data_IF_502518199263
#
_entry.id   IF_502518199263
#
_cell.length_a   1.000
_cell.length_b   1.000
_cell.length_c   1.000
_cell.angle_alpha   90.00
_cell.angle_beta   90.00
_cell.angle_gamma   90.00
#
_symmetry.space_group_name_H-M   'P 1'
#
loop_
_entity.id
_entity.type
_entity.pdbx_description
1 polymer ?
#
# COMPACT_ATOMS: atom_id res chain seq x y z
N UNK A 1 -5.07 -21.46 14.83
CA UNK A 1 -4.44 -22.82 14.54
C UNK A 1 -5.50 -23.52 16.00
N UNK A 2 -6.26 -24.40 15.41
CA UNK A 2 -7.39 -25.32 16.64
C UNK A 2 -6.89 -26.52 16.75
N UNK A 3 -5.87 -26.83 17.99
CA UNK A 3 -5.83 -28.28 17.94
C UNK A 3 -4.93 -28.14 16.96
N UNK A 4 -3.56 -27.79 16.31
CA UNK A 4 -2.55 -27.67 15.31
C UNK A 4 -3.70 -27.96 13.69
N UNK A 5 -4.34 -27.37 13.50
CA UNK A 5 -5.13 -27.66 12.39
C UNK A 5 -5.70 -25.59 11.89
N UNK A 6 -5.35 -25.74 10.65
CA UNK A 6 -5.87 -24.50 9.93
C UNK A 6 -7.37 -24.23 10.01
N UNK A 7 -8.13 -23.01 10.63
CA UNK A 7 -8.99 -22.61 10.90
C UNK A 7 -9.21 -21.87 9.57
N UNK A 8 -10.18 -22.14 8.10
CA UNK A 8 -10.17 -21.08 6.97
C UNK A 8 -11.45 -20.63 7.53
N UNK A 9 -11.77 -19.39 7.45
CA UNK A 9 -13.06 -18.51 7.23
C UNK A 9 -13.08 -17.97 5.68
N UNK A 10 -13.89 -17.96 5.09
CA UNK A 10 -14.43 -17.61 3.83
C UNK A 10 -15.14 -15.77 4.48
N UNK A 11 -14.18 -15.35 3.43
CA UNK A 11 -15.22 -13.67 3.46
C UNK A 11 -15.62 -13.13 2.20
N UNK A 12 -16.53 -13.51 1.67
CA UNK A 12 -17.58 -13.54 0.78
C UNK A 12 -18.53 -11.90 0.86
N UNK A 13 -18.25 -11.34 -0.46
CA UNK A 13 -19.61 -10.41 -0.82
C UNK A 13 -19.46 -10.72 -1.93
N UNK A 14 -20.91 -10.33 -2.28
CA UNK A 14 -21.88 -10.02 -4.11
C UNK A 14 -20.29 -9.28 -4.52
N UNK A 15 -19.94 -9.66 -5.41
CA UNK A 15 -18.42 -9.58 -6.24
C UNK A 15 -17.71 -10.54 -6.87
N UNK A 16 -16.20 -10.00 -7.35
CA UNK A 16 -15.50 -10.56 -7.50
C UNK A 16 -13.94 -9.94 -6.53
N UNK A 17 -14.41 -10.56 -5.18
CA UNK A 17 -13.56 -9.83 -3.97
C UNK A 17 -12.23 -10.17 -3.99
N UNK A 18 -11.34 -9.76 -3.27
CA UNK A 18 -10.33 -10.20 -3.09
C UNK A 18 -8.87 -10.21 -3.47
N UNK A 19 -8.53 -9.22 -4.48
CA UNK A 19 -7.61 -9.11 -4.92
C UNK A 19 -6.70 -8.04 -4.67
N UNK A 20 -5.24 -7.79 -4.38
CA UNK A 20 -4.59 -6.82 -3.90
C UNK A 20 -4.76 -6.66 -2.41
N UNK A 21 -4.77 -8.15 -1.51
CA UNK A 21 -5.31 -7.59 -0.51
C UNK A 21 -4.40 -7.20 0.82
N UNK A 22 -4.91 -6.50 2.07
CA UNK A 22 -3.70 -6.61 2.85
C UNK A 22 -4.53 -6.83 4.18
N UNK A 23 -3.66 -7.19 5.34
CA UNK A 23 -4.14 -7.26 6.76
C UNK A 23 -3.52 -6.22 7.85
N UNK A 24 -4.14 -6.11 8.90
CA UNK A 24 -3.81 -5.52 10.04
C UNK A 24 -4.72 -5.80 11.19
N UNK A 25 -3.83 -6.27 12.84
CA UNK A 25 -4.66 -6.36 13.69
C UNK A 25 -4.51 -5.97 14.37
N UNK A 26 -5.91 -5.52 15.42
CA UNK A 26 -6.14 -4.58 16.53
C UNK A 26 -5.46 -5.02 17.52
N UNK A 27 -5.54 -4.38 18.70
CA UNK A 27 -4.99 -5.27 20.07
C UNK A 27 -5.74 -5.84 20.39
N UNK A 28 -7.06 -6.14 20.19
CA UNK A 28 -7.56 -7.75 20.44
C UNK A 28 -7.50 -9.18 19.98
N UNK A 29 -5.95 -8.73 18.52
CA UNK A 29 -5.97 -9.91 17.62
C UNK A 29 -6.76 -9.90 16.27
N UNK A 30 -7.54 -9.58 16.56
CA UNK A 30 -9.13 -9.07 15.34
C UNK A 30 -8.38 -8.55 13.90
N UNK A 31 -8.66 -9.52 13.29
CA UNK A 31 -7.70 -8.90 11.76
C UNK A 31 -9.46 -7.97 11.32
N UNK A 32 -8.29 -6.93 10.54
CA UNK A 32 -9.10 -6.09 9.48
C UNK A 32 -8.25 -6.34 7.62
N UNK A 33 -9.47 -5.95 7.16
CA UNK A 33 -8.52 -6.61 5.82
C UNK A 33 -9.00 -5.30 5.02
N UNK A 34 -8.17 -5.04 3.81
CA UNK A 34 -8.90 -4.34 2.96
C UNK A 34 -8.22 -5.09 1.50
N UNK A 35 -9.67 -5.28 0.51
CA UNK A 35 -9.57 -5.46 -1.16
C UNK A 35 -9.86 -5.02 -1.81
N UNK A 36 -9.37 -5.12 -2.96
CA UNK A 36 -9.78 -4.66 -4.78
C UNK A 36 -11.19 -5.71 -4.79
N UNK A 37 -12.14 -4.89 -5.20
CA UNK A 37 -12.99 -5.57 -5.81
C UNK A 37 -13.12 -5.15 -7.57
N UNK A 38 -13.00 -5.54 -8.41
CA UNK A 38 -11.76 -4.89 -9.88
C UNK A 38 -13.22 -4.13 -11.10
N UNK A 39 -12.85 -2.97 -11.41
CA UNK A 39 -13.84 -3.12 -12.74
C UNK A 39 -13.59 -4.12 -13.74
N UNK A 40 -12.58 -4.44 -14.40
CA UNK A 40 -12.45 -5.60 -15.23
C UNK A 40 -13.54 -7.01 -15.32
N UNK A 41 -13.88 -7.26 -13.85
CA UNK A 41 -14.97 -7.99 -13.49
C UNK A 41 -16.69 -7.53 -13.73
N UNK A 42 -16.73 -6.31 -13.79
CA UNK A 42 -17.92 -6.36 -13.73
C UNK A 42 -18.47 -5.11 -12.26
N UNK A 43 -17.46 -4.81 -11.36
CA UNK A 43 -17.53 -4.63 -10.36
C UNK A 43 -17.91 -3.28 -10.28
N UNK A 44 -18.99 -2.33 -9.53
CA UNK A 44 -19.40 -1.35 -9.03
C UNK A 44 -18.64 -1.04 -7.83
N UNK A 45 -17.70 -1.57 -6.84
CA UNK A 45 -17.50 -1.53 -5.51
C UNK A 45 -15.70 -1.19 -5.64
N UNK A 46 -14.84 -1.22 -5.93
CA UNK A 46 -13.31 -0.41 -5.93
C UNK A 46 -12.72 -1.38 -4.59
N UNK A 47 -12.88 0.06 -3.55
CA UNK A 47 -12.39 -0.78 -2.25
C UNK A 47 -13.24 -1.88 -1.67
N UNK A 48 -12.90 -2.53 -1.01
CA UNK A 48 -13.39 -3.32 0.03
C UNK A 48 -12.58 -3.20 1.59
N UNK A 49 -13.89 -3.06 2.54
CA UNK A 49 -13.08 -3.23 4.22
C UNK A 49 -13.68 -4.39 4.50
N UNK A 50 -13.24 -5.35 5.16
CA UNK A 50 -13.44 -6.52 5.82
C UNK A 50 -13.06 -6.28 7.41
N UNK A 51 -13.67 -6.49 8.60
CA UNK A 51 -13.45 -7.07 9.69
C UNK A 51 -14.13 -8.30 10.67
N UNK A 52 -13.14 -8.48 11.39
CA UNK A 52 -13.72 -9.71 12.20
C UNK A 52 -13.98 -9.08 13.75
N UNK A 53 -15.11 -9.16 14.36
CA UNK A 53 -15.31 -8.52 15.62
C UNK A 53 -15.58 -9.71 16.32
N UNK A 54 -15.21 -10.56 16.31
CA UNK A 54 -14.70 -11.59 17.19
C UNK A 54 -15.57 -12.94 17.16
N UNK A 55 -16.96 -12.67 16.58
CA UNK A 55 -17.77 -13.62 16.44
C UNK A 55 -18.07 -13.63 14.67
N UNK A 56 -18.46 -12.69 13.57
CA UNK A 56 -18.55 -12.48 12.29
C UNK A 56 -17.56 -11.41 11.38
N UNK A 57 -17.59 -11.77 10.26
CA UNK A 57 -16.70 -10.86 9.09
C UNK A 57 -18.30 -9.78 8.57
N UNK A 58 -17.51 -8.71 9.00
CA UNK A 58 -18.71 -7.37 8.26
C UNK A 58 -17.33 -7.03 7.07
N UNK A 59 -18.26 -6.90 5.88
CA UNK A 59 -17.54 -6.49 4.51
C UNK A 59 -18.26 -4.82 4.56
N UNK A 60 -17.65 -4.04 3.85
CA UNK A 60 -18.18 -2.67 3.57
C UNK A 60 -17.33 -2.33 2.34
N UNK A 61 -18.32 -1.44 1.58
CA UNK A 61 -17.65 -0.92 0.36
C UNK A 61 -17.06 0.50 0.41
N UNK A 62 -15.86 1.02 -0.03
CA UNK A 62 -15.70 1.97 0.58
C UNK A 62 -15.68 3.94 -0.55
N UNK A 63 -16.99 2.93 -1.27
CA UNK A 63 -16.95 4.19 -2.40
C UNK A 63 -16.41 5.11 -3.52
N UNK A 64 -15.11 4.12 -3.05
CA UNK A 64 -14.25 4.43 -3.92
C UNK A 64 -14.65 4.14 -5.53
N UNK A 65 -15.65 4.02 -5.64
CA UNK A 65 -16.07 3.56 -7.35
C UNK A 65 -14.92 2.16 -7.88
N UNK A 66 -15.29 1.86 -9.41
CA UNK A 66 -14.36 1.11 -9.66
C UNK A 66 -13.32 1.18 -9.92
N UNK A 67 -12.09 0.25 -9.68
CA UNK A 67 -10.97 0.59 -9.84
C UNK A 67 -10.16 -0.94 -10.48
N UNK A 68 -8.65 -0.44 -11.06
CA UNK A 68 -7.96 -1.47 -11.65
C UNK A 68 -7.91 -2.41 -10.55
N UNK A 69 -7.33 -3.72 -11.15
CA UNK A 69 -6.68 -5.02 -9.86
C UNK A 69 -5.32 -4.67 -9.28
N UNK A 70 -4.55 -3.81 -10.03
CA UNK A 70 -3.40 -3.95 -10.26
C UNK A 70 -2.88 -2.43 -8.94
N UNK A 71 -2.09 -2.53 -8.95
CA UNK A 71 -1.24 -1.03 -8.09
C UNK A 71 -1.38 -1.20 -6.33
N UNK A 72 -1.96 -2.03 -5.83
CA UNK A 72 -2.02 -2.51 -4.58
C UNK A 72 -2.92 -1.24 -3.62
N UNK A 73 -3.04 -2.07 -2.33
CA UNK A 73 -4.24 -1.03 -1.33
C UNK A 73 -3.03 -1.59 0.49
N UNK A 74 -2.92 -0.34 0.96
CA UNK A 74 -2.52 -0.74 2.10
C UNK A 74 -4.17 -0.31 3.40
N UNK A 75 -3.68 -0.81 4.43
CA UNK A 75 -4.65 -0.64 5.95
C UNK A 75 -3.32 -0.07 6.75
N UNK A 76 -3.93 0.84 7.83
CA UNK A 76 -3.19 0.71 9.08
C UNK A 76 -4.88 0.95 9.94
N UNK A 77 -4.25 1.10 11.29
CA UNK A 77 -5.27 1.55 12.47
C UNK A 77 -4.52 2.79 12.52
N UNK A 78 -5.55 3.49 13.73
CA UNK A 78 -4.96 4.61 14.55
C UNK A 78 -5.33 4.11 15.78
N UNK A 79 -4.76 4.99 16.63
CA UNK A 79 -4.72 4.46 18.01
C UNK A 79 -5.64 3.91 18.92
N UNK A 80 -7.18 4.29 17.76
CA UNK A 80 -8.68 3.70 18.41
C UNK A 80 -9.39 2.81 17.56
N UNK A 81 -8.13 2.34 16.84
CA UNK A 81 -8.62 0.96 15.92
C UNK A 81 -9.47 1.62 14.48
N UNK A 82 -9.47 2.82 14.52
CA UNK A 82 -10.13 3.29 13.08
C UNK A 82 -9.39 2.71 12.12
N UNK A 83 -9.66 2.23 11.36
CA UNK A 83 -9.05 1.86 9.75
C UNK A 83 -8.77 2.97 9.07
N UNK A 84 -7.65 3.38 8.71
CA UNK A 84 -7.25 4.14 7.69
C UNK A 84 -6.76 3.23 6.40
N UNK A 85 -7.36 3.97 5.18
CA UNK A 85 -6.81 3.03 3.51
C UNK A 85 -5.97 4.38 2.67
N UNK A 86 -5.71 3.52 2.15
CA UNK A 86 -4.61 4.04 0.91
C UNK A 86 -4.65 3.08 -0.36
N UNK A 87 -5.06 3.58 -1.82
CA UNK A 87 -5.00 3.03 -2.80
C UNK A 87 -4.53 4.19 -3.76
N UNK A 88 -3.68 3.36 -5.18
CA UNK A 88 -4.15 4.31 -6.32
C UNK A 88 -5.13 4.08 -7.10
N UNK A 89 -6.00 5.39 -7.30
CA UNK A 89 -6.59 5.33 -8.70
C UNK A 89 -6.22 5.76 -9.71
N UNK A 90 -6.61 4.45 -10.22
CA UNK A 90 -6.28 4.30 -11.53
C UNK A 90 -6.48 5.00 -12.88
N UNK A 91 -7.69 5.25 -12.95
CA UNK A 91 -8.90 6.55 -14.06
C UNK A 91 -8.33 7.68 -13.88
N UNK A 92 -8.06 8.25 -12.05
CA UNK A 92 -7.38 9.80 -12.12
C UNK A 92 -6.45 10.25 -12.11
N UNK A 93 -5.21 8.83 -11.71
CA UNK A 93 -3.94 8.88 -11.33
C UNK A 93 -3.35 9.57 -10.47
N UNK A 94 -3.90 9.08 -9.32
CA UNK A 94 -4.16 9.85 -8.21
C UNK A 94 -3.73 8.87 -7.26
N UNK A 95 -3.26 8.93 -5.75
CA UNK A 95 -2.89 8.69 -4.59
C UNK A 95 -4.12 9.30 -3.79
N UNK A 96 -4.94 7.77 -3.99
CA UNK A 96 -6.10 8.04 -2.18
C UNK A 96 -6.37 7.49 -1.20
N UNK A 97 -6.78 8.31 0.20
CA UNK A 97 -6.91 7.89 1.17
C UNK A 97 -7.96 8.04 1.77
N UNK A 98 -8.80 7.18 2.58
CA UNK A 98 -9.48 7.05 3.62
C UNK A 98 -9.51 6.92 4.75
N UNK A 99 -10.72 7.50 5.63
CA UNK A 99 -10.60 7.09 7.14
C UNK A 99 -12.33 7.01 7.59
N UNK A 100 -12.33 6.15 8.45
CA UNK A 100 -13.31 5.63 8.84
C UNK A 100 -14.52 6.76 9.43
N UNK A 101 -15.63 7.00 8.99
CA UNK A 101 -16.70 8.71 9.52
C UNK A 101 -18.13 7.60 9.66
N UNK A 102 -17.89 7.50 11.32
CA UNK A 102 -19.22 6.44 11.44
C UNK A 102 -19.50 4.93 10.45
N UNK A 103 -20.88 5.46 9.74
CA UNK A 103 -20.61 4.11 8.70
C UNK A 103 -20.21 4.49 7.38
N UNK A 104 -19.96 5.36 7.31
CA UNK A 104 -19.21 5.81 5.68
C UNK A 104 -17.77 6.46 6.24
N UNK A 105 -17.31 6.65 4.94
CA UNK A 105 -16.04 6.93 4.35
C UNK A 105 -15.76 8.07 3.86
N UNK A 106 -14.42 8.78 4.39
CA UNK A 106 -14.45 10.11 4.19
C UNK A 106 -12.88 9.65 3.36
N UNK A 107 -13.04 10.13 2.05
CA UNK A 107 -12.03 10.07 0.87
C UNK A 107 -11.53 11.45 0.56
N UNK A 108 -10.23 11.29 0.28
CA UNK A 108 -9.96 12.38 -0.21
C UNK A 108 -8.46 12.15 -0.91
N UNK A 109 -8.32 12.68 -1.86
CA UNK A 109 -6.95 12.83 -2.33
C UNK A 109 -5.81 13.41 -1.79
N UNK A 110 -4.53 12.73 -1.66
CA UNK A 110 -3.14 12.67 -1.22
C UNK A 110 -2.12 13.37 -2.12
N UNK A 111 -2.29 12.80 -3.66
CA UNK A 111 -1.38 13.22 -4.37
C UNK A 111 -2.27 13.41 -5.57
N UNK A 112 -2.16 14.38 -6.82
CA UNK A 112 -2.56 14.26 -8.02
C UNK A 112 -1.62 14.93 -9.34
N UNK A 113 -0.36 15.25 -8.50
CA UNK A 113 0.49 15.64 -9.15
C UNK A 113 1.42 14.21 -10.53
N UNK A 114 0.54 13.77 -11.37
CA UNK A 114 1.52 13.21 -12.25
C UNK A 114 0.91 11.51 -12.09
N UNK A 115 1.76 10.68 -12.23
CA UNK A 115 0.95 9.53 -12.59
C UNK A 115 1.67 9.19 -10.81
N UNK A 116 0.95 8.88 -10.11
CA UNK A 116 1.14 8.92 -8.82
C UNK A 116 0.44 7.97 -7.48
N UNK A 117 0.86 7.29 -6.80
CA UNK A 117 -0.03 6.70 -5.45
C UNK A 117 0.20 5.18 -5.93
N UNK A 118 0.79 4.61 -6.95
CA UNK A 118 1.30 2.96 -7.37
C UNK A 118 2.01 2.58 -6.29
N UNK A 119 1.11 1.55 -5.55
CA UNK A 119 1.91 0.67 -4.37
C UNK A 119 2.35 1.20 -3.28
N UNK A 120 1.33 1.42 -2.51
CA UNK A 120 1.05 2.44 -1.29
C UNK A 120 1.44 1.45 -0.42
N UNK A 121 2.22 1.81 0.68
CA UNK A 121 2.39 1.08 1.80
C UNK A 121 1.61 2.13 3.11
N UNK A 122 0.98 2.48 4.06
CA UNK A 122 0.81 3.34 5.19
C UNK A 122 0.94 2.61 6.39
N UNK A 123 1.53 3.63 7.14
CA UNK A 123 1.61 3.44 8.50
C UNK A 123 1.22 4.52 9.42
N UNK A 124 1.00 4.55 10.88
CA UNK A 124 0.84 5.63 11.52
C UNK A 124 1.18 6.04 12.52
N UNK A 125 1.35 7.00 12.57
CA UNK A 125 2.39 7.62 14.00
C UNK A 125 1.61 7.50 15.44
N UNK A 126 1.84 7.35 16.27
CA UNK A 126 1.41 7.87 17.93
C UNK A 126 0.69 9.30 17.88
N UNK A 127 0.66 10.05 17.36
CA UNK A 127 -0.46 11.25 16.89
C UNK A 127 -1.17 11.21 15.80
N UNK A 128 -1.92 9.81 15.68
CA UNK A 128 -2.84 9.28 14.70
C UNK A 128 -2.21 10.23 12.76
N UNK A 129 -0.92 10.32 12.58
CA UNK A 129 -0.46 11.16 11.63
C UNK A 129 0.03 9.69 10.85
N UNK A 130 -0.93 9.97 9.20
CA UNK A 130 -0.29 9.06 7.94
C UNK A 130 0.56 9.22 7.76
N UNK A 131 1.74 8.29 7.50
CA UNK A 131 2.54 8.01 6.45
C UNK A 131 2.14 7.09 5.45
N UNK A 132 2.21 7.67 4.37
CA UNK A 132 2.40 6.54 3.02
C UNK A 132 3.72 6.72 2.15
N UNK A 133 3.78 5.33 1.82
CA UNK A 133 5.22 5.28 0.52
C UNK A 133 4.87 4.90 -0.61
N UNK A 134 4.83 5.40 -1.57
CA UNK A 134 4.00 4.78 -2.80
C UNK A 134 5.39 5.53 -3.84
N UNK A 135 5.06 5.19 -4.96
CA UNK A 135 5.62 5.13 -6.43
C UNK A 135 4.96 6.04 -7.26
N UNK A 136 6.21 6.87 -8.12
CA UNK A 136 5.71 8.04 -9.18
C UNK A 136 6.26 7.60 -10.14
N UNK A 137 5.55 6.94 -11.49
CA UNK A 137 5.42 6.61 -12.41
C UNK A 137 6.29 7.43 -13.62
N UNK A 138 7.29 7.74 -13.66
CA UNK A 138 7.42 9.18 -14.75
C UNK A 138 7.71 8.49 -16.18
N UNK A 139 8.42 7.33 -16.48
CA UNK A 139 7.96 6.12 -17.59
C UNK A 139 8.12 5.22 -17.09
N UNK A 140 7.98 4.02 -17.81
CA UNK A 140 8.00 2.62 -18.20
C UNK A 140 9.23 2.21 -17.20
N UNK A 141 10.50 2.39 -17.38
CA UNK A 141 11.63 2.53 -17.07
C UNK A 141 12.07 3.17 -15.79
N UNK A 142 11.44 4.44 -15.29
CA UNK A 142 11.82 5.23 -14.15
C UNK A 142 10.75 5.72 -13.52
N UNK A 143 11.18 6.33 -12.06
CA UNK A 143 9.82 6.74 -11.68
C UNK A 143 11.09 6.88 -10.15
N UNK A 144 9.89 7.97 -8.68
CA UNK A 144 10.57 8.38 -8.03
C UNK A 144 9.69 7.18 -7.01
N UNK A 145 10.63 7.11 -5.39
CA UNK A 145 9.62 6.44 -4.06
C UNK A 145 9.24 8.06 -4.09
N UNK A 146 7.90 8.02 -3.29
CA UNK A 146 7.74 9.04 -2.51
C UNK A 146 7.15 8.92 -1.08
N UNK A 147 7.55 9.80 -0.52
CA UNK A 147 6.44 9.48 1.02
C UNK A 147 5.72 11.17 0.93
N UNK A 148 4.23 10.54 1.57
CA UNK A 148 3.61 11.41 1.72
C UNK A 148 2.99 11.41 3.47
N UNK A 149 3.09 12.70 3.71
CA UNK A 149 2.74 12.64 5.57
C UNK A 149 1.33 13.42 5.93
N UNK A 150 0.21 13.68 6.56
CA UNK A 150 -0.39 14.38 7.27
C UNK A 150 -0.23 14.71 8.31
N UNK A 151 -0.10 16.32 8.15
CA UNK A 151 0.20 17.43 8.75
C UNK A 151 -1.05 18.01 10.03
N UNK A 152 -2.10 17.06 9.72
CA UNK A 152 -3.44 17.94 10.49
C UNK A 152 -4.12 18.31 9.69
N UNK A 153 -3.74 19.37 8.69
CA UNK A 153 -4.44 20.05 7.44
C UNK A 153 -4.33 19.91 6.37
N UNK A 154 -3.22 18.88 6.27
CA UNK A 154 -3.04 18.91 4.37
C UNK A 154 -1.75 18.43 4.33
N UNK A 155 -1.96 17.31 3.72
CA UNK A 155 -0.70 16.37 2.79
C UNK A 155 0.46 17.16 2.54
N UNK A 156 1.85 16.68 2.81
CA UNK A 156 2.83 16.77 2.57
C UNK A 156 3.39 16.04 2.11
N UNK A 157 3.73 16.40 0.81
CA UNK A 157 4.65 15.06 -0.33
C UNK A 157 5.76 15.27 -0.47
N UNK A 158 6.84 14.48 -0.50
CA UNK A 158 8.03 14.41 -1.10
C UNK A 158 8.82 13.45 -1.87
N UNK A 159 9.71 13.64 -2.81
CA UNK A 159 10.92 12.40 -3.59
C UNK A 159 11.63 12.55 -2.72
N UNK A 160 11.79 10.83 -2.20
CA UNK A 160 12.91 10.40 -1.65
C UNK A 160 14.25 9.64 -2.54
N UNK A 161 13.57 8.96 -3.14
CA UNK A 161 14.60 8.48 -4.01
C UNK A 161 14.32 8.30 -5.15
N UNK A 162 15.28 8.47 -6.36
CA UNK A 162 14.83 8.56 -8.09
C UNK A 162 15.27 6.50 -8.64
N UNK A 163 14.28 5.74 -8.89
CA UNK A 163 14.82 4.56 -9.72
C UNK A 163 14.83 4.82 -11.00
N UNK A 164 15.89 4.49 -11.78
CA UNK A 164 16.41 4.72 -13.17
C UNK A 164 16.27 3.19 -13.81
N UNK A 165 16.28 1.92 -12.98
CA UNK A 165 16.66 0.74 -13.44
C UNK A 165 15.30 -0.20 -13.46
N UNK A 166 13.98 -0.05 -13.74
CA UNK A 166 12.91 -0.93 -13.88
C UNK A 166 12.42 -1.58 -15.12
N UNK A 167 12.04 -2.68 -14.74
CA UNK A 167 11.32 -3.42 -15.74
C UNK A 167 10.20 -3.54 -15.70
N UNK A 168 9.03 -3.22 -17.05
CA UNK A 168 7.97 -3.28 -17.08
C UNK A 168 7.07 -4.79 -17.87
N UNK A 169 6.22 -4.99 -16.54
CA UNK A 169 6.19 -6.31 -16.77
C UNK A 169 6.04 -7.35 -15.68
N UNK A 170 5.48 -8.21 -15.44
CA UNK A 170 5.65 -9.05 -14.59
C UNK A 170 6.84 -9.73 -14.26
N UNK A 171 7.92 -9.24 -15.10
CA UNK A 171 9.57 -9.75 -14.81
C UNK A 171 10.56 -8.72 -14.76
N UNK A 172 10.64 -8.42 -13.19
CA UNK A 172 11.54 -7.67 -12.97
C UNK A 172 11.29 -7.28 -11.40
N UNK A 173 11.93 -6.53 -10.26
CA UNK A 173 11.56 -5.99 -9.33
C UNK A 173 10.94 -4.95 -9.00
N UNK A 174 9.86 -5.16 -8.67
CA UNK A 174 8.59 -4.86 -8.20
C UNK A 174 8.63 -3.35 -7.67
N UNK A 175 8.06 -2.00 -8.64
CA UNK A 175 8.19 -0.35 -8.43
C UNK A 175 7.06 -0.45 -6.53
N UNK A 176 7.43 -1.54 -5.79
CA UNK A 176 6.87 -1.36 -4.47
C UNK A 176 7.55 -1.11 -3.26
N UNK A 177 7.14 -0.18 -2.32
CA UNK A 177 8.21 0.34 -1.09
C UNK A 177 7.35 -0.31 0.09
N UNK A 178 7.75 -0.23 0.98
CA UNK A 178 7.42 -0.56 2.73
C UNK A 178 7.60 0.19 3.28
N UNK A 179 6.92 0.91 4.36
CA UNK A 179 7.15 2.26 5.25
C UNK A 179 6.83 1.19 6.73
N UNK A 180 7.87 1.59 7.28
CA UNK A 180 7.66 1.92 9.28
C UNK A 180 8.47 2.78 9.77
N UNK A 181 7.61 2.94 10.75
CA UNK A 181 8.44 4.23 12.11
C UNK A 181 9.31 3.59 12.80
N UNK A 182 10.25 4.94 12.53
CA UNK A 182 11.27 4.28 13.92
C UNK A 182 10.82 5.22 15.41
N UNK A 183 11.40 4.28 16.48
CA UNK A 183 11.07 5.28 17.73
C UNK A 183 10.57 6.57 17.65
N UNK A 184 11.09 7.22 17.05
CA UNK A 184 11.13 8.60 17.30
C UNK A 184 9.91 8.91 16.34
N UNK A 185 9.46 7.92 15.45
CA UNK A 185 7.83 8.24 14.64
C UNK A 185 9.01 9.03 13.55
N UNK A 186 9.73 8.84 13.01
CA UNK A 186 10.78 9.14 11.79
C UNK A 186 10.41 8.16 10.51
N UNK A 187 10.12 8.17 9.47
CA UNK A 187 9.72 7.15 8.20
C UNK A 187 11.37 6.43 8.16
N UNK A 188 10.97 5.32 7.44
CA UNK A 188 12.42 4.21 7.02
C UNK A 188 11.42 3.83 6.38
N UNK A 189 11.70 4.05 4.58
CA UNK A 189 10.94 3.10 3.84
C UNK A 189 12.15 1.93 3.35
N UNK A 190 11.67 0.94 3.32
CA UNK A 190 12.23 -0.09 1.73
C UNK A 190 11.88 -0.01 0.26
N UNK A 191 12.94 -0.05 -0.70
CA UNK A 191 12.16 -0.05 -1.80
C UNK A 191 13.29 -1.00 -2.48
N UNK A 192 13.36 -1.36 -4.03
CA UNK A 192 14.17 -1.98 -5.08
C UNK A 192 13.86 -1.43 -5.91
N UNK A 193 15.32 -1.47 -6.61
CA UNK A 193 15.06 -1.86 -8.32
C UNK A 193 15.61 -2.92 -8.80
N UNK A 194 15.94 -3.40 -10.09
CA UNK A 194 16.51 -4.19 -10.75
C UNK A 194 17.53 -4.85 -10.01
N UNK A 195 18.56 -4.01 -9.57
CA UNK A 195 20.00 -3.99 -8.92
C UNK A 195 20.04 -3.73 -7.99
N UNK A 196 19.26 -3.01 -6.55
CA UNK A 196 19.32 -3.04 -5.48
C UNK A 196 18.28 -3.27 -4.89
N UNK A 197 18.31 -3.57 -3.48
CA UNK A 197 17.18 -3.34 -2.62
C UNK A 197 18.03 -1.88 -1.37
N UNK A 198 17.09 -1.32 -1.13
CA UNK A 198 17.92 0.10 -0.43
C UNK A 198 16.59 0.25 0.59
N UNK A 199 17.15 1.05 1.57
CA UNK A 199 16.63 1.56 2.41
C UNK A 199 16.63 3.04 2.52
N UNK A 200 15.66 3.81 2.73
CA UNK A 200 15.78 5.23 2.90
C UNK A 200 15.12 5.68 4.28
N UNK A 201 16.45 6.48 4.93
CA UNK A 201 15.98 6.46 6.31
C UNK A 201 16.24 7.91 7.04
N UNK A 202 14.89 8.73 7.36
CA UNK A 202 14.84 10.30 8.54
C UNK A 202 15.28 10.09 9.07
N UNK A 203 15.55 10.94 9.66
CA UNK A 203 15.84 11.57 10.88
C UNK A 203 14.77 13.22 11.54
N UNK A 204 13.96 12.80 10.30
CA UNK A 204 12.85 14.05 11.04
C UNK A 204 13.56 15.17 10.28
N UNK A 205 14.63 15.25 9.34
CA UNK A 205 14.92 16.77 8.40
C UNK A 205 15.86 16.53 7.07
N UNK A 206 16.56 15.46 7.22
CA UNK A 206 17.04 14.81 6.02
C UNK A 206 16.92 13.44 5.86
N UNK A 207 17.31 12.60 4.70
CA UNK A 207 17.06 11.53 4.42
C UNK A 207 18.54 10.85 4.20
N UNK A 208 18.74 9.62 4.75
CA UNK A 208 20.06 9.30 4.39
C UNK A 208 19.55 7.81 3.47
N UNK A 209 20.37 7.41 1.97
CA UNK A 209 20.17 6.46 1.76
C UNK A 209 21.25 5.37 1.83
N UNK A 210 20.77 4.16 1.76
CA UNK A 210 21.86 3.27 2.07
C UNK A 210 20.88 1.70 1.17
N UNK A 211 22.10 1.07 0.32
CA UNK A 211 22.09 0.25 -0.44
C UNK A 211 22.01 -0.87 0.43
N UNK A 212 21.31 -1.81 0.49
CA UNK A 212 21.27 -2.74 1.46
C UNK A 212 22.06 -4.26 0.87
N UNK A 213 21.75 -4.42 -0.24
CA UNK A 213 22.26 -5.48 -1.35
C UNK A 213 21.89 -4.80 -2.86
N UNK A 214 23.49 -5.29 -3.78
CA UNK A 214 23.27 -5.31 -4.97
C UNK A 214 23.14 -7.01 -5.58
N UNK A 215 22.53 -6.41 -6.55
CA UNK A 215 22.53 -7.84 -7.60
C UNK A 215 23.76 -8.42 -8.25
N UNK A 216 24.07 -9.00 -7.82
CA UNK A 216 25.51 -10.50 -8.59
C UNK A 216 24.59 -10.96 -9.59
N UNK A 217 25.60 -10.86 -10.57
CA UNK A 217 24.80 -11.56 -12.08
C UNK A 217 24.16 -11.54 -12.21
N UNK A 218 22.81 -12.04 -11.63
CA UNK A 218 21.24 -11.46 -12.61
C UNK A 218 20.14 -10.50 -11.59
N UNK A 219 19.74 -9.75 -12.55
CA UNK A 219 18.60 -9.13 -11.56
C UNK A 219 18.12 -9.59 -10.95
N UNK A 220 17.39 -8.85 -9.36
CA UNK A 220 16.32 -8.87 -9.21
C UNK A 220 14.86 -9.00 -9.45
N UNK A 221 13.90 -10.44 -9.57
CA UNK A 221 12.79 -9.96 -10.05
C UNK A 221 12.82 -11.43 -10.82
N UNK A 222 11.01 -11.82 -11.22
CA UNK A 222 11.07 -13.17 -11.88
C UNK A 222 11.76 -13.81 -13.03
N UNK A 223 12.61 -14.80 -12.59
CA UNK A 223 14.00 -15.22 -13.69
C UNK A 223 12.75 -16.04 -14.60
N UNK A 224 13.08 -16.03 -15.97
CA UNK A 224 12.42 -16.73 -17.26
C UNK A 224 14.01 -17.72 -17.59
N UNK A 225 14.02 -18.79 -16.97
CA UNK A 225 14.92 -20.00 -17.13
C UNK A 225 14.51 -20.24 -18.13
N UNK A 226 14.19 -20.09 -19.37
CA UNK A 226 13.71 -21.40 -20.22
C UNK A 226 14.85 -20.87 -21.33
N UNK A 227 15.70 -22.16 -20.92
CA UNK A 227 16.56 -22.65 -22.21
C UNK A 227 17.36 -23.84 -21.85
N UNK A 228 16.97 -25.08 -21.68
CA UNK A 228 17.23 -26.58 -22.66
C UNK A 228 16.20 -27.29 -22.70
#
# INVERSE_FOLDING_TARGET
>A
MVDGEWVVQDVDHPGHDGWDNNVVLDLKGRPHTVSIDPKQFGSSSGIEYAFYDGDSWTVKEVGSGPIAYEFGTAIALDMSYNPQLAWYDDTAKELKYAVKSGDSWEISTVDSEGDVGRYPALVIDNNNNAYISYYEMMSNTSGYIKVAKWGGEAWTTERVDKLDNLVVGFTGARKTSSIVLDFEQNPIVAYSDESVINLASSDGSEWTLETVVEAVGLPFGQQSVHGL
#
